data_IF_147542287608
#
_entry.id   IF_147542287608
#
_cell.length_a   1.000
_cell.length_b   1.000
_cell.length_c   1.000
_cell.angle_alpha   90.00
_cell.angle_beta   90.00
_cell.angle_gamma   90.00
#
_symmetry.space_group_name_H-M   'P 1'
#
loop_
_entity.id
_entity.type
_entity.pdbx_description
1 polymer ?
#
# COMPACT_ATOMS: atom_id res chain seq x y z
N UNK A 1 12.27 19.50 16.83
CA UNK A 1 11.05 19.61 16.49
C UNK A 1 10.18 19.85 17.26
N UNK A 2 10.20 20.19 18.68
CA UNK A 2 9.44 20.74 19.41
C UNK A 2 9.00 22.42 19.45
N UNK A 3 10.05 23.03 18.82
CA UNK A 3 10.06 24.19 18.46
C UNK A 3 9.04 24.50 17.43
N UNK A 4 9.47 23.67 15.89
CA UNK A 4 8.49 23.28 15.30
C UNK A 4 7.14 23.28 15.61
N UNK A 5 6.58 22.06 16.45
CA UNK A 5 5.31 21.95 16.07
C UNK A 5 4.93 22.95 16.75
N UNK A 6 5.49 24.26 17.93
CA UNK A 6 4.74 25.28 18.91
C UNK A 6 4.46 25.93 17.42
N UNK A 7 5.40 26.56 16.39
CA UNK A 7 5.51 27.27 15.41
C UNK A 7 4.79 27.51 14.37
N UNK A 8 4.86 25.88 13.74
CA UNK A 8 4.28 25.84 12.50
C UNK A 8 2.57 26.06 12.24
N UNK A 9 2.11 26.55 11.51
CA UNK A 9 0.43 26.58 11.35
C UNK A 9 -0.53 24.90 11.21
N UNK A 10 -1.56 24.98 12.05
CA UNK A 10 -2.15 24.09 12.22
C UNK A 10 -2.57 23.41 10.76
N UNK A 11 -2.97 24.22 9.93
CA UNK A 11 -3.65 24.15 8.43
C UNK A 11 -3.55 22.79 7.74
N UNK A 12 -4.13 21.93 7.98
CA UNK A 12 -4.12 20.34 6.76
C UNK A 12 -4.30 20.74 5.27
N UNK A 13 -4.34 21.85 4.96
CA UNK A 13 -4.16 22.03 3.43
C UNK A 13 -3.24 21.69 2.98
N UNK A 14 -3.22 20.44 1.78
CA UNK A 14 -1.71 20.26 1.41
C UNK A 14 -1.47 21.45 0.49
N UNK A 15 -0.19 21.76 0.69
CA UNK A 15 0.16 23.20 0.02
C UNK A 15 1.87 22.73 -0.41
N UNK A 16 2.44 21.57 0.41
CA UNK A 16 3.81 21.28 0.27
C UNK A 16 4.15 21.92 1.41
N UNK A 17 3.98 22.10 2.60
CA UNK A 17 4.60 22.89 3.57
C UNK A 17 4.19 21.66 4.99
N UNK A 18 5.33 22.14 5.90
CA UNK A 18 5.47 21.15 6.84
C UNK A 18 4.07 21.29 7.98
N UNK A 19 3.71 21.10 8.55
CA UNK A 19 2.79 21.59 9.73
C UNK A 19 2.95 21.28 11.21
N UNK A 20 2.30 22.41 11.88
CA UNK A 20 2.52 21.43 13.09
C UNK A 20 2.41 20.31 13.69
N UNK A 21 1.29 19.18 12.90
CA UNK A 21 0.88 17.87 13.26
C UNK A 21 2.01 17.28 12.79
N UNK A 22 2.56 17.58 11.46
CA UNK A 22 4.19 16.77 10.82
C UNK A 22 5.23 16.66 11.88
N UNK A 23 5.59 18.14 12.56
CA UNK A 23 6.51 18.11 13.85
C UNK A 23 6.30 17.43 14.96
N UNK A 24 5.12 17.33 15.13
CA UNK A 24 5.02 16.92 16.28
C UNK A 24 4.73 15.11 16.19
N UNK A 25 4.15 14.92 14.95
CA UNK A 25 4.17 13.67 15.03
C UNK A 25 5.70 12.40 14.75
N UNK A 26 6.40 13.61 13.93
CA UNK A 26 7.80 13.64 13.98
C UNK A 26 8.26 13.27 15.27
N UNK A 27 8.05 13.84 16.12
CA UNK A 27 8.61 13.68 17.21
C UNK A 27 8.18 12.95 18.27
N UNK A 28 6.91 12.46 18.38
CA UNK A 28 6.57 11.29 18.79
C UNK A 28 7.48 9.97 18.30
N UNK A 29 7.53 9.91 17.22
CA UNK A 29 8.25 8.75 16.52
C UNK A 29 9.24 9.13 16.81
N UNK A 30 9.97 10.17 17.06
CA UNK A 30 11.55 10.08 17.33
C UNK A 30 11.76 9.75 18.84
N UNK A 31 11.24 10.19 19.82
CA UNK A 31 10.77 9.87 20.93
C UNK A 31 10.58 8.65 21.55
N UNK A 32 10.00 8.06 20.28
CA UNK A 32 9.95 6.59 21.04
C UNK A 32 10.59 5.55 20.53
N UNK A 33 11.89 5.67 19.63
CA UNK A 33 12.83 5.26 19.15
C UNK A 33 13.87 5.29 20.21
N UNK A 34 13.99 6.84 20.90
CA UNK A 34 14.97 7.35 21.97
C UNK A 34 14.44 6.92 23.21
N UNK A 35 13.25 6.18 23.47
CA UNK A 35 12.52 5.06 24.49
C UNK A 35 12.29 6.09 25.35
N UNK A 36 11.82 7.45 25.39
CA UNK A 36 11.49 8.63 25.59
C UNK A 36 9.73 8.16 26.12
N UNK A 37 9.11 7.42 26.13
CA UNK A 37 7.80 7.32 26.61
C UNK A 37 6.96 8.09 26.67
N UNK A 38 7.14 9.14 27.75
CA UNK A 38 6.31 10.30 28.07
C UNK A 38 6.68 11.62 27.40
N UNK A 39 7.58 12.14 26.37
CA UNK A 39 7.49 12.63 25.47
C UNK A 39 7.01 12.04 24.47
N UNK A 40 7.00 11.13 23.83
CA UNK A 40 6.73 10.26 22.62
C UNK A 40 4.76 10.79 23.08
N UNK A 41 4.20 10.44 24.00
CA UNK A 41 2.54 10.45 24.21
C UNK A 41 2.44 11.69 24.33
N UNK A 42 3.04 12.83 24.73
CA UNK A 42 2.73 14.11 25.04
C UNK A 42 2.97 14.87 23.51
N UNK A 43 3.86 14.09 22.79
CA UNK A 43 3.78 14.41 21.18
C UNK A 43 2.64 14.19 20.40
N UNK A 44 2.30 12.64 20.71
CA UNK A 44 0.87 11.94 20.48
C UNK A 44 -0.33 12.72 20.30
N UNK A 45 -0.55 13.04 22.14
CA UNK A 45 -1.68 13.96 22.51
C UNK A 45 -1.87 15.27 21.72
N UNK A 46 -0.51 16.00 21.26
CA UNK A 46 -0.76 17.26 20.69
C UNK A 46 -1.33 16.68 19.45
N UNK A 47 -0.70 15.86 18.52
CA UNK A 47 -1.39 15.91 17.30
C UNK A 47 -3.06 15.20 17.07
N UNK A 48 -3.26 14.23 17.91
CA UNK A 48 -4.53 14.07 18.23
C UNK A 48 -5.78 15.02 18.39
N UNK A 49 -5.48 16.19 19.14
CA UNK A 49 -6.13 17.55 19.11
C UNK A 49 -6.18 18.39 18.14
N UNK A 50 -5.69 18.08 16.51
CA UNK A 50 -5.84 19.02 15.63
C UNK A 50 -6.57 18.10 14.81
N UNK A 51 -7.23 17.05 15.12
CA UNK A 51 -8.74 16.27 14.55
C UNK A 51 -8.37 15.86 12.92
N UNK A 52 -6.97 15.03 12.74
CA UNK A 52 -6.85 13.87 12.14
C UNK A 52 -7.77 13.02 12.35
N UNK A 53 -8.05 12.22 11.72
CA UNK A 53 -9.06 11.30 11.58
C UNK A 53 -8.39 10.02 10.89
N UNK A 54 -9.07 8.78 11.66
CA UNK A 54 -8.69 7.53 10.61
C UNK A 54 -9.76 7.00 9.12
N UNK A 55 -9.16 6.42 8.58
CA UNK A 55 -10.11 6.35 7.55
C UNK A 55 -10.98 4.94 8.10
N UNK A 56 -12.40 5.08 7.52
CA UNK A 56 -13.27 4.11 7.90
C UNK A 56 -12.28 2.00 7.51
N UNK A 57 -12.81 1.28 7.99
CA UNK A 57 -12.20 -0.16 7.71
C UNK A 57 -12.36 -0.49 6.41
N UNK A 58 -13.91 -0.33 5.58
CA UNK A 58 -14.17 -0.88 4.24
C UNK A 58 -13.21 0.32 2.99
N UNK A 59 -12.71 1.56 3.76
CA UNK A 59 -12.05 2.78 2.81
C UNK A 59 -11.02 2.91 3.14
N UNK A 60 -9.99 1.48 3.64
CA UNK A 60 -8.73 1.81 4.10
C UNK A 60 -7.48 1.99 3.03
N UNK A 61 -7.99 1.91 1.85
CA UNK A 61 -7.36 1.92 0.21
C UNK A 61 -7.35 3.43 0.43
N UNK A 62 -8.29 4.32 0.79
CA UNK A 62 -8.05 6.17 0.56
C UNK A 62 -6.81 6.94 1.49
N UNK A 63 -6.23 5.71 2.77
CA UNK A 63 -5.30 6.22 3.83
C UNK A 63 -4.18 6.58 2.90
N UNK A 64 -4.31 6.24 1.91
CA UNK A 64 -2.67 6.25 1.21
C UNK A 64 -3.26 7.53 0.00
N UNK A 65 -3.85 7.69 -0.10
CA UNK A 65 -4.23 8.68 -1.41
C UNK A 65 -4.31 10.06 -1.30
N UNK A 66 -3.89 11.13 -1.90
CA UNK A 66 -4.46 12.85 -1.77
C UNK A 66 -5.50 12.42 -1.23
N UNK A 67 -5.78 13.99 -0.54
CA UNK A 67 -7.00 14.30 0.11
C UNK A 67 -7.16 13.06 1.67
N UNK A 68 -6.64 12.13 1.99
CA UNK A 68 -6.57 11.14 2.84
C UNK A 68 -6.82 12.24 3.99
N UNK A 69 -7.84 11.53 5.10
CA UNK A 69 -8.15 12.64 6.61
C UNK A 69 -6.98 11.85 7.66
N UNK A 70 -6.39 11.07 7.26
CA UNK A 70 -5.53 10.42 7.79
C UNK A 70 -4.15 10.86 7.82
N UNK A 71 -3.50 11.87 6.36
CA UNK A 71 -2.47 12.14 6.18
C UNK A 71 -2.13 13.22 6.96
N UNK A 72 -1.31 13.02 7.60
CA UNK A 72 -0.39 14.03 8.28
C UNK A 72 1.69 14.24 7.96
N UNK A 73 1.55 13.86 7.38
CA UNK A 73 2.72 14.23 6.02
C UNK A 73 3.18 13.15 5.22
N UNK A 74 2.86 13.95 4.29
CA UNK A 74 2.91 13.49 2.71
C UNK A 74 4.15 14.12 1.72
N UNK A 75 4.84 13.48 1.16
CA UNK A 75 5.47 14.13 -0.10
C UNK A 75 4.31 13.98 -1.32
N UNK A 76 4.71 15.41 -1.87
CA UNK A 76 3.25 15.48 -2.74
C UNK A 76 3.96 15.65 -4.44
N UNK A 77 3.39 14.91 -5.08
CA UNK A 77 3.99 14.82 -6.37
C UNK A 77 2.99 16.14 -7.48
N UNK A 78 3.25 16.38 -8.28
CA UNK A 78 2.63 17.64 -9.55
C UNK A 78 2.86 17.27 -10.48
N UNK A 79 1.34 17.17 -10.94
CA UNK A 79 0.96 16.95 -12.54
C UNK A 79 1.07 17.81 -13.59
N UNK A 80 1.03 18.61 -12.65
CA UNK A 80 1.68 20.35 -13.92
C UNK A 80 3.30 20.30 -14.40
N UNK A 81 4.15 19.59 -13.42
CA UNK A 81 5.81 19.53 -13.63
C UNK A 81 6.47 18.49 -13.61
N UNK A 82 7.49 18.22 -13.74
CA UNK A 82 7.71 16.86 -13.81
C UNK A 82 8.45 16.28 -12.70
N UNK A 83 7.83 16.61 -11.86
CA UNK A 83 7.90 15.97 -10.17
C UNK A 83 6.56 14.74 -9.85
N UNK A 84 7.34 13.86 -10.75
CA UNK A 84 6.45 12.56 -10.62
C UNK A 84 7.36 11.07 -10.13
N UNK A 85 6.53 10.16 -9.87
CA UNK A 85 7.37 9.05 -9.66
C UNK A 85 7.36 7.52 -10.73
N UNK A 86 7.83 6.51 -10.48
CA UNK A 86 7.29 5.57 -11.73
C UNK A 86 7.26 3.96 -10.54
N UNK A 87 6.84 4.37 -9.19
CA UNK A 87 5.99 3.10 -7.93
C UNK A 87 5.12 2.56 -9.04
N UNK A 88 3.97 3.21 -9.16
CA UNK A 88 3.39 2.39 -9.86
C UNK A 88 3.44 1.47 -10.99
N UNK A 89 4.42 1.95 -11.72
CA UNK A 89 5.09 1.58 -13.35
C UNK A 89 5.59 -0.09 -12.80
N UNK A 90 6.71 0.03 -11.57
CA UNK A 90 7.32 -0.84 -11.25
C UNK A 90 6.32 -2.20 -10.32
N UNK A 91 5.65 -1.54 -9.80
CA UNK A 91 4.66 -2.38 -9.08
C UNK A 91 3.66 -3.20 -9.23
N UNK A 92 2.53 -2.47 -10.34
CA UNK A 92 1.43 -2.78 -11.16
C UNK A 92 1.95 -4.38 -11.52
N UNK A 93 0.86 -5.41 -11.99
CA UNK A 93 1.05 -6.65 -12.33
C UNK A 93 1.34 -6.71 -13.56
N UNK A 94 2.17 -7.42 -14.01
CA UNK A 94 3.27 -7.43 -15.68
C UNK A 94 2.49 -7.54 -16.73
N UNK A 95 0.81 -8.03 -16.42
CA UNK A 95 -0.58 -8.43 -17.17
C UNK A 95 -0.89 -7.20 -17.68
N UNK A 96 -0.71 -5.84 -17.24
CA UNK A 96 -1.11 -4.45 -17.37
C UNK A 96 -0.43 -3.83 -18.66
N UNK A 97 0.92 -4.26 -19.09
CA UNK A 97 1.43 -4.24 -19.73
C UNK A 97 0.84 -4.28 -21.24
N UNK A 98 -0.20 -5.30 -21.39
CA UNK A 98 -1.04 -5.41 -22.35
C UNK A 98 -2.14 -4.44 -22.46
N UNK A 99 -3.06 -4.11 -21.79
CA UNK A 99 -3.56 -3.36 -21.67
C UNK A 99 -3.34 -1.57 -21.87
N UNK A 100 -2.44 -1.37 -21.15
CA UNK A 100 -2.19 0.23 -20.95
C UNK A 100 -1.08 0.50 -22.27
N UNK A 101 -0.19 -0.57 -23.09
CA UNK A 101 0.43 -0.45 -24.04
C UNK A 101 2.13 0.50 -23.55
N UNK A 102 2.04 -0.10 -22.09
CA UNK A 102 3.13 0.85 -21.87
C UNK A 102 4.81 -0.33 -22.04
N UNK A 103 5.62 0.12 -21.79
CA UNK A 103 7.02 -1.10 -22.05
C UNK A 103 7.54 -1.02 -20.04
N UNK A 104 6.88 -1.13 -19.72
CA UNK A 104 7.18 -1.40 -18.06
C UNK A 104 6.97 -2.65 -17.47
N UNK A 105 7.94 -3.34 -17.13
CA UNK A 105 8.01 -4.81 -16.35
C UNK A 105 6.97 -5.02 -15.21
N UNK A 106 6.80 -3.75 -13.97
CA UNK A 106 6.09 -4.20 -13.10
C UNK A 106 6.40 -5.61 -12.13
N UNK A 107 5.32 -6.27 -11.30
CA UNK A 107 5.87 -7.02 -10.78
C UNK A 107 6.92 -6.99 -9.71
N UNK A 108 7.17 -6.03 -8.93
CA UNK A 108 8.90 -5.60 -8.24
C UNK A 108 8.16 -5.73 -6.46
N UNK A 109 7.28 -5.42 -6.60
CA UNK A 109 5.95 -6.22 -5.27
C UNK A 109 5.43 -7.34 -4.94
N UNK A 110 6.62 -8.15 -4.63
CA UNK A 110 5.79 -9.74 -4.48
C UNK A 110 5.33 -9.65 -2.98
N UNK A 111 4.55 -9.52 -2.95
CA UNK A 111 3.98 -10.12 -1.05
C UNK A 111 4.24 -11.38 -1.01
N UNK A 112 4.95 -11.97 0.11
CA UNK A 112 5.04 -13.60 0.51
C UNK A 112 3.43 -14.26 1.17
N UNK A 113 3.86 -15.28 1.24
CA UNK A 113 2.68 -16.30 2.11
C UNK A 113 2.43 -15.68 2.99
N UNK A 114 3.62 -15.66 3.84
CA UNK A 114 3.63 -15.39 5.17
C UNK A 114 2.53 -13.65 5.65
N UNK A 115 2.94 -13.30 4.48
CA UNK A 115 2.48 -11.93 4.83
C UNK A 115 0.83 -11.95 4.36
N UNK A 116 0.43 -12.54 3.57
CA UNK A 116 -1.03 -13.23 3.49
C UNK A 116 -1.86 -13.96 4.80
N UNK A 117 -0.90 -14.89 4.77
CA UNK A 117 -1.21 -15.27 6.36
C UNK A 117 -1.24 -14.48 7.45
N UNK A 118 -0.97 -13.77 7.63
CA UNK A 118 -0.97 -12.52 8.78
C UNK A 118 -2.09 -11.88 9.21
N UNK A 119 -3.26 -11.48 7.80
CA UNK A 119 -4.03 -11.10 7.85
C UNK A 119 -5.48 -12.17 8.90
N UNK A 120 -6.11 -11.74 9.29
CA UNK A 120 -7.60 -12.22 10.29
C UNK A 120 -8.75 -12.12 9.51
N UNK A 121 -9.67 -12.80 9.55
CA UNK A 121 -11.06 -12.94 9.86
C UNK A 121 -11.47 -11.56 9.99
N UNK A 122 -12.26 -11.10 9.07
CA UNK A 122 -12.78 -10.12 9.24
C UNK A 122 -14.18 -9.84 10.48
N UNK A 123 -14.48 -10.72 10.56
CA UNK A 123 -15.40 -11.16 11.93
C UNK A 123 -14.72 -11.16 12.90
N UNK A 124 -13.37 -10.57 13.14
CA UNK A 124 -12.52 -11.38 14.08
C UNK A 124 -12.66 -12.28 14.77
N UNK A 125 -12.83 -13.22 14.14
CA UNK A 125 -12.90 -15.04 14.69
C UNK A 125 -10.97 -14.82 14.72
N UNK A 126 -10.31 -14.68 14.56
CA UNK A 126 -9.22 -14.95 14.24
C UNK A 126 -8.42 -15.32 13.05
N UNK A 127 -7.35 -16.10 12.82
CA UNK A 127 -6.48 -16.02 11.62
C UNK A 127 -7.20 -17.76 11.36
N UNK A 128 -7.15 -17.32 9.66
CA UNK A 128 -7.46 -18.62 8.81
C UNK A 128 -6.50 -20.06 9.23
N UNK A 129 -6.96 -21.00 9.66
CA UNK A 129 -6.22 -22.58 9.26
C UNK A 129 -5.51 -22.51 7.88
N UNK A 130 -4.65 -22.28 7.50
CA UNK A 130 -3.60 -22.02 6.32
C UNK A 130 -2.92 -23.50 6.06
N UNK A 131 -3.38 -24.60 6.64
CA UNK A 131 -2.82 -26.07 6.32
C UNK A 131 -3.16 -26.86 5.69
N UNK A 132 -4.44 -26.44 4.86
CA UNK A 132 -4.96 -26.82 3.64
C UNK A 132 -3.92 -26.28 2.51
N UNK A 133 -3.47 -25.41 2.78
CA UNK A 133 -2.72 -24.91 1.55
C UNK A 133 -1.61 -25.20 1.46
N UNK A 134 -0.78 -25.87 2.70
CA UNK A 134 0.11 -26.18 3.12
C UNK A 134 0.94 -27.68 2.60
N UNK A 135 0.22 -28.07 1.85
CA UNK A 135 0.59 -29.78 1.01
C UNK A 135 1.18 -29.38 -0.28
N UNK A 136 2.21 -30.84 0.31
CA UNK A 136 2.93 -31.08 -1.24
C UNK A 136 2.62 -31.40 -1.98
N UNK A 137 1.24 -31.87 -2.03
CA UNK A 137 0.60 -32.50 -3.76
C UNK A 137 -0.38 -31.04 -4.03
N UNK A 138 -0.31 -30.05 -3.32
CA UNK A 138 -1.49 -29.04 -3.43
C UNK A 138 -2.57 -29.22 -3.18
N UNK A 139 -3.58 -28.36 -3.34
CA UNK A 139 -4.64 -28.23 -3.10
C UNK A 139 -6.23 -27.72 -4.09
N UNK A 140 -7.38 -27.86 -4.38
CA UNK A 140 -7.96 -27.66 -5.25
C UNK A 140 -8.92 -26.06 -4.65
N UNK A 141 -8.87 -26.59 -2.35
CA UNK A 141 -9.21 -25.73 -2.17
C UNK A 141 -9.31 -24.08 -2.41
N UNK A 142 -10.46 -23.00 -2.25
CA UNK A 142 -10.35 -21.90 -2.90
C UNK A 142 -9.88 -21.37 -1.22
N UNK A 143 -8.71 -20.39 -1.33
CA UNK A 143 -8.20 -19.42 -0.22
C UNK A 143 -9.45 -18.63 0.27
N UNK A 144 -9.28 -18.42 1.54
CA UNK A 144 -9.97 -17.98 2.43
C UNK A 144 -10.21 -16.11 2.05
N UNK A 145 -9.65 -15.71 1.13
CA UNK A 145 -9.48 -14.04 0.35
C UNK A 145 -10.93 -13.43 0.97
N UNK A 146 -11.84 -14.19 0.36
CA UNK A 146 -13.04 -12.82 0.76
C UNK A 146 -13.63 -12.80 2.12
N UNK A 147 -13.11 -13.54 3.18
CA UNK A 147 -13.61 -13.49 4.40
C UNK A 147 -12.92 -12.74 5.25
N UNK A 148 -11.15 -12.31 4.20
CA UNK A 148 -10.12 -11.55 5.32
C UNK A 148 -10.61 -10.44 5.63
N UNK A 149 -9.87 -9.41 6.37
CA UNK A 149 -10.44 -8.36 6.66
C UNK A 149 -9.96 -6.97 5.53
N UNK A 150 -10.63 -6.25 5.45
CA UNK A 150 -10.62 -4.86 4.31
C UNK A 150 -9.16 -4.78 3.96
N UNK A 151 -7.99 -4.58 4.80
CA UNK A 151 -6.90 -4.74 4.65
C UNK A 151 -6.21 -5.41 3.90
N UNK A 152 -6.88 -6.43 3.47
CA UNK A 152 -6.22 -7.79 2.79
C UNK A 152 -6.10 -7.34 1.51
N UNK A 153 -7.54 -6.75 1.08
CA UNK A 153 -7.85 -6.52 -0.20
C UNK A 153 -7.34 -5.25 -0.65
N UNK A 154 -7.31 -4.14 0.23
CA UNK A 154 -6.09 -3.35 0.09
C UNK A 154 -5.28 -3.08 -0.23
N UNK A 155 -4.49 -4.16 0.01
CA UNK A 155 -2.83 -3.87 0.08
C UNK A 155 -2.28 -5.11 -1.02
N UNK A 156 -2.63 -6.10 -1.30
CA UNK A 156 -2.36 -7.19 -1.81
C UNK A 156 -3.54 -7.60 -3.05
N UNK A 157 -2.93 -7.75 -4.11
CA UNK A 157 -4.07 -8.43 -5.24
C UNK A 157 -3.20 -9.94 -5.52
N UNK A 158 -4.10 -10.84 -5.76
CA UNK A 158 -3.62 -12.17 -5.70
C UNK A 158 -5.00 -12.81 -6.62
N UNK A 159 -4.81 -14.50 -6.99
CA UNK A 159 -5.41 -14.76 -8.58
C UNK A 159 -6.93 -14.77 -8.01
N UNK A 160 -7.54 -13.94 -8.90
CA UNK A 160 -8.90 -13.95 -8.86
C UNK A 160 -9.33 -12.34 -8.78
N UNK A 161 -8.12 -11.72 -7.76
CA UNK A 161 -8.96 -10.47 -7.61
C UNK A 161 -9.35 -9.32 -8.94
N UNK A 162 -9.91 -8.69 -8.90
CA UNK A 162 -10.41 -7.47 -9.71
C UNK A 162 -9.74 -6.02 -9.31
N UNK A 163 -9.11 -5.98 -10.17
CA UNK A 163 -7.81 -4.86 -10.78
C UNK A 163 -7.99 -4.67 -11.89
N UNK A 164 -8.26 -2.78 -12.03
CA UNK A 164 -8.36 -2.10 -13.20
C UNK A 164 -9.17 -2.60 -14.48
N UNK A 165 -10.37 -3.16 -13.66
CA UNK A 165 -11.87 -3.65 -14.91
C UNK A 165 -11.28 -5.13 -14.80
N UNK A 166 -10.24 -5.63 -14.87
CA UNK A 166 -9.87 -7.35 -14.89
C UNK A 166 -9.92 -7.71 -13.91
N UNK A 167 -9.53 -9.03 -14.14
CA UNK A 167 -9.35 -10.49 -13.40
C UNK A 167 -7.88 -10.95 -13.55
N UNK A 168 -7.49 -10.49 -12.09
CA UNK A 168 -5.58 -11.18 -11.71
C UNK A 168 -5.79 -12.68 -12.37
N UNK A 169 -4.92 -13.41 -12.95
CA UNK A 169 -4.79 -14.39 -13.21
C UNK A 169 -2.94 -14.61 -13.34
N UNK A 170 -2.70 -14.98 -11.75
CA UNK A 170 -1.35 -14.87 -11.44
C UNK A 170 -1.29 -16.89 -11.22
N UNK A 171 -1.81 -17.71 -11.85
CA UNK A 171 -1.58 -19.08 -12.19
C UNK A 171 -0.34 -18.85 -13.30
N UNK A 172 0.08 -20.36 -13.48
CA UNK A 172 1.21 -20.73 -14.70
C UNK A 172 0.01 -20.48 -16.46
N UNK A 173 0.55 -19.92 -16.80
CA UNK A 173 -0.07 -19.68 -18.14
C UNK A 173 -1.09 -18.44 -18.29
N UNK A 174 -1.24 -17.87 -16.79
CA UNK A 174 -2.32 -16.70 -17.05
C UNK A 174 -1.98 -15.23 -17.11
N UNK A 175 -2.50 -14.60 -17.29
CA UNK A 175 -2.11 -12.88 -17.95
C UNK A 175 -0.98 -12.50 -16.88
N UNK A 176 -0.82 -12.62 -15.43
CA UNK A 176 -0.37 -12.31 -14.62
C UNK A 176 0.67 -13.20 -14.33
N UNK A 177 0.77 -14.60 -14.69
CA UNK A 177 1.43 -15.91 -14.19
C UNK A 177 2.36 -15.66 -15.16
N UNK A 178 3.61 -17.34 -14.39
CA UNK A 178 4.59 -17.35 -15.33
C UNK A 178 3.95 -18.43 -16.66
N UNK A 179 4.80 -18.19 -17.71
CA UNK A 179 4.43 -19.22 -19.01
C UNK A 179 4.21 -20.72 -18.75
N UNK A 180 5.78 -21.08 -17.81
CA UNK A 180 6.37 -22.08 -17.40
C UNK A 180 7.33 -21.57 -16.16
N UNK A 181 6.97 -23.05 -15.35
CA UNK A 181 7.39 -22.18 -14.42
C UNK A 181 9.42 -22.71 -13.87
N UNK A 182 9.74 -23.53 -14.51
CA UNK A 182 11.14 -23.51 -15.09
C UNK A 182 11.94 -23.72 -15.89
N UNK A 183 11.41 -23.05 -17.16
CA UNK A 183 11.89 -23.02 -18.56
C UNK A 183 11.83 -21.50 -19.07
N UNK A 184 11.25 -20.84 -18.13
CA UNK A 184 11.44 -19.26 -17.96
C UNK A 184 12.77 -18.43 -17.29
N UNK A 185 13.48 -18.02 -18.02
CA UNK A 185 14.43 -17.21 -17.21
C UNK A 185 13.87 -15.71 -17.16
N UNK A 186 12.90 -15.91 -15.83
CA UNK A 186 12.37 -14.46 -15.23
C UNK A 186 11.33 -13.54 -15.93
N UNK A 187 10.15 -14.05 -16.15
CA UNK A 187 9.51 -13.74 -16.90
C UNK A 187 9.18 -12.43 -16.79
N UNK A 188 9.20 -11.16 -17.13
CA UNK A 188 9.64 -9.69 -16.93
C UNK A 188 7.48 -9.35 -16.29
N UNK A 189 7.88 -8.53 -15.33
CA UNK A 189 6.41 -8.14 -14.44
C UNK A 189 6.00 -9.34 -13.80
N UNK A 190 6.26 -10.61 -13.59
CA UNK A 190 5.57 -11.83 -12.79
C UNK A 190 6.16 -12.35 -12.04
N UNK A 191 4.96 -12.02 -10.42
CA UNK A 191 5.07 -12.40 -9.41
C UNK A 191 5.78 -13.91 -9.34
N UNK A 192 7.11 -14.41 -8.55
CA UNK A 192 7.53 -15.10 -7.92
C UNK A 192 6.78 -15.68 -6.96
N UNK A 193 5.44 -14.84 -5.97
CA UNK A 193 4.50 -16.15 -5.43
C UNK A 193 3.02 -16.12 -5.67
N UNK A 194 2.57 -15.18 -6.89
CA UNK A 194 1.48 -15.34 -7.35
C UNK A 194 0.69 -14.11 -6.68
N UNK A 195 1.28 -13.15 -5.52
CA UNK A 195 0.71 -11.96 -5.12
C UNK A 195 1.24 -10.99 -5.57
N UNK A 196 0.47 -10.19 -5.94
CA UNK A 196 1.04 -8.68 -6.16
C UNK A 196 0.61 -7.65 -5.13
N UNK A 197 1.39 -6.21 -4.86
CA UNK A 197 1.15 -5.29 -4.02
C UNK A 197 0.24 -4.25 -4.71
N UNK A 198 -0.90 -3.97 -4.14
CA UNK A 198 -1.73 -3.11 -4.62
C UNK A 198 -1.83 -1.76 -3.51
N UNK A 199 -1.44 -1.80 -2.84
CA UNK A 199 -1.31 -0.39 -1.59
C UNK A 199 -0.03 0.56 -2.27
N UNK A 200 -0.43 1.61 -2.09
CA UNK A 200 0.71 2.59 -2.84
C UNK A 200 0.43 2.89 -4.31
N UNK A 201 -0.31 1.00 -5.13
CA UNK A 201 -0.27 1.70 -6.58
C UNK A 201 -1.30 2.45 -6.79
N UNK A 202 -1.61 3.28 -7.89
CA UNK A 202 -2.37 4.50 -8.42
C UNK A 202 -3.17 3.34 -9.17
N UNK A 203 -4.40 3.09 -8.79
CA UNK A 203 -5.74 1.87 -9.78
C UNK A 203 -5.94 2.59 -10.84
N UNK A 204 -6.33 4.11 -10.79
CA UNK A 204 -6.80 5.05 -11.75
C UNK A 204 -5.27 5.41 -13.27
N UNK A 205 -3.97 4.57 -12.75
CA UNK A 205 -3.01 5.63 -13.19
C UNK A 205 -3.00 4.33 -15.25
N UNK A 206 -3.08 5.39 -15.72
CA UNK A 206 -2.32 4.82 -17.39
C UNK A 206 -1.09 4.89 -17.65
N UNK A 207 -0.83 3.37 -17.67
CA UNK A 207 0.76 3.29 -17.34
C UNK A 207 0.55 3.45 -19.08
N UNK A 208 0.95 4.52 -19.89
CA UNK A 208 1.77 4.63 -21.08
C UNK A 208 3.05 5.45 -21.16
N UNK A 209 3.55 5.38 -19.57
CA UNK A 209 4.83 5.67 -19.37
C UNK A 209 5.28 5.43 -18.04
N UNK A 210 6.71 4.71 -17.90
CA UNK A 210 6.85 4.46 -16.67
C UNK A 210 6.84 5.23 -15.59
N UNK A 211 7.25 6.49 -15.88
CA UNK A 211 7.13 8.16 -14.69
C UNK A 211 5.71 8.81 -15.24
N UNK A 212 5.54 9.60 -13.99
CA UNK A 212 4.40 10.59 -14.69
C UNK A 212 3.20 9.77 -13.28
N UNK A 213 3.23 9.04 -12.46
CA UNK A 213 2.34 8.69 -10.82
C UNK A 213 2.66 9.84 -10.15
N UNK A 214 1.59 10.80 -9.90
CA UNK A 214 1.50 11.64 -9.16
C UNK A 214 1.05 11.37 -7.59
N UNK A 215 0.35 9.77 -7.60
CA UNK A 215 0.26 9.71 -6.29
C UNK A 215 0.94 10.36 -5.11
N UNK A 216 0.51 10.72 -3.89
CA UNK A 216 1.45 11.45 -2.80
C UNK A 216 2.28 9.74 -2.17
N UNK A 217 3.34 10.45 -1.43
CA UNK A 217 3.98 9.38 -0.66
C UNK A 217 3.88 9.97 0.87
N UNK A 218 2.97 9.22 1.03
CA UNK A 218 2.69 8.81 2.99
C UNK A 218 3.62 8.81 3.39
N UNK A 219 4.21 9.55 4.35
CA UNK A 219 5.32 9.02 5.20
C UNK A 219 4.60 8.76 6.68
N UNK A 220 3.60 9.80 7.28
CA UNK A 220 3.39 9.87 8.42
C UNK A 220 1.45 9.80 8.54
N UNK A 221 1.07 8.77 8.96
CA UNK A 221 -0.68 8.79 9.54
C UNK A 221 -0.60 8.78 10.46
N UNK A 222 -2.65 9.25 10.66
CA UNK A 222 -2.38 9.52 12.25
C UNK A 222 -2.63 8.02 12.91
N UNK A 223 -2.76 6.90 12.05
CA UNK A 223 -2.77 5.57 12.32
C UNK A 223 -1.32 5.45 13.52
N UNK A 224 -0.47 6.31 12.93
CA UNK A 224 0.68 6.04 13.96
C UNK A 224 0.93 6.34 15.27
N UNK A 225 0.20 7.53 15.28
CA UNK A 225 -0.10 8.16 16.41
C UNK A 225 -0.58 7.64 17.05
#
# INVERSE_FOLDING_TARGET
LKYAGEHLPVDKTPNGRLTSGAAYAMLSRAMLYAERWDDARIAAEKVMAMGYELEAKEDYSNAFKAGSKEAILQYCYDKSSTVTHDFDGYMTPGGDKALDGNSMTGGFGTPTQEMVESYEYADGSGFPDWSAWHTAEGTTATPPYDKLEPRFKATILYNGATWKGRTIESFVNGTDGWAAWKTDAKPEGRSTTGYYLRKLVDEDHNFTSIQASTQPWTEIRYAEV
#
